data_IF_189335155598
#
_entry.id   IF_189335155598
#
_cell.length_a   1.000
_cell.length_b   1.000
_cell.length_c   1.000
_cell.angle_alpha   90.00
_cell.angle_beta   90.00
_cell.angle_gamma   90.00
#
_symmetry.space_group_name_H-M   'P 1'
#
loop_
_entity.id
_entity.type
_entity.pdbx_description
1 polymer ?
#
# COMPACT_ATOMS: atom_id res chain seq x y z
N UNK A 1 2.91 -1.43 -7.78
CA UNK A 1 3.13 -0.09 -6.90
C UNK A 1 2.36 1.25 -7.84
N UNK A 2 1.37 1.31 -6.85
CA UNK A 2 0.58 2.54 -7.15
C UNK A 2 1.08 3.77 -6.66
N UNK A 3 1.68 4.62 -7.74
CA UNK A 3 1.75 6.17 -6.64
C UNK A 3 0.35 6.69 -6.63
N UNK A 4 0.36 7.06 -5.53
CA UNK A 4 -0.59 8.36 -5.22
C UNK A 4 -0.15 9.72 -5.21
N UNK A 5 -0.37 9.99 -6.23
CA UNK A 5 0.32 11.34 -6.64
C UNK A 5 -0.47 12.75 -5.89
N UNK A 6 -0.90 12.51 -4.60
CA UNK A 6 -0.98 13.61 -3.37
C UNK A 6 -0.19 13.85 -2.50
N UNK A 7 0.60 15.18 -3.53
CA UNK A 7 1.97 15.46 -2.97
C UNK A 7 3.62 15.05 -2.06
N UNK A 8 4.12 14.35 -3.15
CA UNK A 8 5.48 14.26 -2.91
C UNK A 8 5.41 13.12 -1.93
N UNK A 9 4.57 12.06 -2.09
CA UNK A 9 4.33 10.62 -1.52
C UNK A 9 4.75 9.87 -2.24
N UNK A 10 5.42 8.77 -2.11
CA UNK A 10 5.84 7.42 -2.86
C UNK A 10 4.92 6.11 -1.93
N UNK A 11 4.21 5.55 -2.08
CA UNK A 11 3.40 4.47 -1.84
C UNK A 11 3.74 3.76 -2.34
N UNK A 12 4.64 2.42 -1.70
CA UNK A 12 4.03 1.13 -2.40
C UNK A 12 3.09 0.14 -1.16
N UNK A 13 2.36 -0.08 -1.85
CA UNK A 13 1.48 -1.17 -0.90
C UNK A 13 1.57 -2.73 -1.35
N UNK A 14 0.80 -3.84 -0.16
CA UNK A 14 1.39 -4.90 -0.06
C UNK A 14 -0.41 -5.05 0.26
N UNK A 15 -1.49 -5.56 -0.82
CA UNK A 15 -2.50 -6.33 -0.42
C UNK A 15 -2.74 -7.71 -0.32
N UNK A 16 -3.15 -8.12 0.44
CA UNK A 16 -3.72 -9.77 0.59
C UNK A 16 -3.63 -10.36 -0.86
N UNK A 17 -3.88 -9.96 -1.75
CA UNK A 17 -3.41 -10.83 -3.51
C UNK A 17 -1.84 -11.44 -3.27
N UNK A 18 -0.75 -10.16 -2.57
CA UNK A 18 0.48 -11.08 -2.67
C UNK A 18 0.37 -12.25 -1.85
N UNK A 19 -0.47 -12.64 -0.50
CA UNK A 19 -0.10 -13.89 -0.13
C UNK A 19 -0.81 -14.96 -0.80
N UNK A 20 -1.68 -15.01 -1.80
CA UNK A 20 -2.94 -16.04 -2.28
C UNK A 20 -2.62 -15.88 -3.51
N UNK A 21 -1.42 -15.56 -4.11
CA UNK A 21 -1.22 -15.57 -5.76
C UNK A 21 0.41 -16.08 -6.15
N UNK A 22 0.76 -16.66 -6.99
CA UNK A 22 2.10 -17.19 -7.14
C UNK A 22 3.14 -16.64 -7.84
N UNK A 23 2.57 -16.07 -9.33
CA UNK A 23 2.89 -14.96 -10.24
C UNK A 23 2.39 -13.63 -10.39
N UNK A 24 3.22 -12.84 -11.31
CA UNK A 24 3.29 -11.74 -11.66
C UNK A 24 1.68 -11.61 -12.11
N UNK A 25 1.12 -12.34 -12.82
CA UNK A 25 0.40 -12.31 -13.89
C UNK A 25 -1.38 -12.30 -12.69
N UNK A 26 -1.15 -13.61 -11.64
CA UNK A 26 -2.11 -13.75 -11.08
C UNK A 26 -2.71 -12.42 -10.22
N UNK A 27 -1.38 -12.11 -9.76
CA UNK A 27 -1.12 -10.78 -8.54
C UNK A 27 -1.76 -9.69 -8.86
N UNK A 28 -1.44 -9.11 -10.57
CA UNK A 28 -2.17 -8.09 -10.96
C UNK A 28 -3.52 -8.03 -11.68
N UNK A 29 -3.92 -9.35 -11.92
CA UNK A 29 -5.45 -9.70 -12.70
C UNK A 29 -6.40 -9.50 -11.08
N UNK A 30 -6.01 -10.28 -9.61
CA UNK A 30 -6.51 -10.30 -8.78
C UNK A 30 -6.77 -8.92 -8.06
N UNK A 31 -5.73 -7.52 -7.82
CA UNK A 31 -5.17 -6.56 -7.59
C UNK A 31 -6.31 -5.28 -8.37
N UNK A 32 -6.61 -5.96 -9.97
CA UNK A 32 -7.31 -5.05 -10.53
C UNK A 32 -8.71 -4.88 -10.80
N UNK A 33 -9.20 -6.80 -10.22
CA UNK A 33 -10.57 -6.84 -9.94
C UNK A 33 -10.89 -7.06 -8.55
N UNK A 34 -10.71 -6.23 -7.48
CA UNK A 34 -10.65 -6.14 -6.03
C UNK A 34 -10.71 -4.65 -6.16
N UNK A 35 -12.25 -4.44 -5.81
CA UNK A 35 -12.67 -3.20 -5.55
C UNK A 35 -11.53 -2.56 -4.37
N UNK A 36 -11.28 -0.90 -4.25
CA UNK A 36 -10.19 -0.34 -3.34
C UNK A 36 -10.84 -0.21 -2.06
N UNK A 37 -12.66 -0.30 -2.02
CA UNK A 37 -13.43 -0.56 -0.74
C UNK A 37 -13.34 -1.87 0.21
N UNK A 38 -13.05 -2.64 -0.82
CA UNK A 38 -12.71 -4.08 -0.34
C UNK A 38 -11.22 -4.47 0.19
N UNK A 39 -10.31 -4.01 -0.68
CA UNK A 39 -9.27 -4.67 -0.90
C UNK A 39 -8.44 -4.38 0.54
N UNK A 40 -8.37 -5.72 1.16
CA UNK A 40 -7.27 -5.82 2.29
C UNK A 40 -6.26 -5.57 2.25
N UNK A 41 -5.55 -4.72 3.21
CA UNK A 41 -3.77 -4.34 3.03
C UNK A 41 -2.88 -5.19 3.94
N UNK A 42 -2.40 -5.43 4.47
CA UNK A 42 -1.10 -6.00 5.04
C UNK A 42 0.13 -5.27 5.50
N UNK A 43 0.64 -4.26 4.54
CA UNK A 43 1.45 -3.22 5.27
C UNK A 43 1.81 -1.99 3.49
N UNK A 44 2.13 -1.43 3.89
CA UNK A 44 2.90 -0.33 3.19
C UNK A 44 4.08 0.25 3.45
N UNK A 45 4.96 0.41 2.55
CA UNK A 45 6.08 1.12 2.46
C UNK A 45 5.73 2.83 2.02
N UNK A 46 6.42 3.57 2.91
CA UNK A 46 5.95 5.29 2.47
C UNK A 46 7.17 5.88 2.22
N UNK A 47 7.61 6.68 0.83
CA UNK A 47 8.80 7.36 1.39
C UNK A 47 8.14 9.22 0.93
N UNK A 48 8.91 9.98 1.50
CA UNK A 48 8.53 11.34 0.92
C UNK A 48 9.51 12.19 1.64
N UNK A 49 8.89 13.68 2.34
CA UNK A 49 8.34 14.28 3.13
C UNK A 49 8.38 14.30 4.57
N UNK A 50 9.45 14.53 5.42
CA UNK A 50 9.25 13.86 7.13
C UNK A 50 8.05 14.46 8.07
N UNK A 51 7.70 15.46 7.31
CA UNK A 51 6.38 16.29 8.01
C UNK A 51 5.17 15.70 7.87
N UNK A 52 5.15 15.44 6.22
CA UNK A 52 4.12 15.07 5.65
C UNK A 52 3.93 13.27 6.25
N UNK A 53 4.47 12.67 6.01
CA UNK A 53 5.20 11.25 6.75
C UNK A 53 4.48 11.13 8.11
N UNK A 54 4.92 11.93 8.83
CA UNK A 54 4.69 11.80 10.71
C UNK A 54 2.77 12.33 10.64
N UNK A 55 2.69 13.33 9.93
CA UNK A 55 1.03 13.54 9.55
C UNK A 55 0.41 12.59 9.29
N UNK A 56 0.67 11.28 8.13
CA UNK A 56 0.36 10.45 7.69
C UNK A 56 0.12 9.13 8.69
N UNK A 57 1.11 8.91 9.53
CA UNK A 57 1.61 7.97 10.10
C UNK A 57 1.10 8.27 11.85
N UNK A 58 0.73 9.10 12.14
CA UNK A 58 0.77 9.93 13.43
C UNK A 58 -0.03 9.01 14.21
N UNK A 59 -0.70 8.38 14.11
CA UNK A 59 -2.03 7.15 14.79
C UNK A 59 -1.27 5.77 14.79
N UNK A 60 0.22 5.47 14.15
CA UNK A 60 0.08 4.32 14.00
C UNK A 60 1.46 3.97 14.99
N UNK A 61 1.23 2.78 15.85
CA UNK A 61 1.94 2.38 16.62
C UNK A 61 3.62 1.78 15.70
N UNK A 62 4.49 2.11 16.20
CA UNK A 62 5.43 1.67 15.71
C UNK A 62 6.32 0.17 16.40
N UNK A 63 5.67 -1.02 15.57
CA UNK A 63 6.28 -2.34 15.44
C UNK A 63 7.81 -2.38 16.84
N UNK A 64 7.58 -2.97 17.91
CA UNK A 64 8.33 -3.67 19.04
C UNK A 64 9.06 -4.73 18.86
#
# INVERSE_FOLDING_TARGET
>A
MRRVKEKELIVIDYPKAGLITYTDEEYCDAVENDSHETMEYYGCCIYGDTELLKKVTRDLRLWK
#
